data_IF_852608254158
#
_entry.id   IF_852608254158
#
_cell.length_a   1.000
_cell.length_b   1.000
_cell.length_c   1.000
_cell.angle_alpha   90.00
_cell.angle_beta   90.00
_cell.angle_gamma   90.00
#
_symmetry.space_group_name_H-M   'P 1'
#
loop_
_entity.id
_entity.type
_entity.pdbx_description
1 polymer ?
#
# COMPACT_ATOMS: atom_id res chain seq x y z
N UNK A 1 19.99 44.21 2.42
CA UNK A 1 19.66 43.71 1.57
C UNK A 1 20.20 45.09 0.74
N UNK A 2 20.84 45.15 -0.26
CA UNK A 2 21.14 46.29 -1.39
C UNK A 2 19.98 46.23 -2.36
N UNK A 3 19.74 47.57 -2.45
CA UNK A 3 18.34 47.84 -3.83
C UNK A 3 18.42 46.77 -4.85
N UNK A 4 19.54 46.80 -5.52
CA UNK A 4 19.29 45.73 -6.34
C UNK A 4 18.97 44.13 -6.23
N UNK A 5 19.38 43.64 -4.93
CA UNK A 5 18.74 42.61 -4.68
C UNK A 5 17.14 42.37 -4.31
N UNK A 6 16.59 43.38 -3.53
CA UNK A 6 15.21 43.86 -3.22
C UNK A 6 14.70 43.99 -4.49
N UNK A 7 15.26 44.32 -5.55
CA UNK A 7 14.30 44.56 -6.74
C UNK A 7 14.11 43.15 -7.42
N UNK A 8 15.37 42.25 -7.80
CA UNK A 8 15.12 40.92 -7.99
C UNK A 8 14.52 40.22 -7.29
N UNK A 9 14.44 40.36 -6.03
CA UNK A 9 13.50 39.27 -5.22
C UNK A 9 12.07 40.13 -5.61
N UNK A 10 11.35 41.34 -5.66
CA UNK A 10 10.26 41.44 -6.34
C UNK A 10 9.94 41.41 -7.47
N UNK A 11 10.76 40.98 -8.54
CA UNK A 11 10.69 40.64 -9.92
C UNK A 11 10.35 39.06 -9.98
N UNK A 12 11.26 38.28 -9.22
CA UNK A 12 11.18 37.19 -9.36
C UNK A 12 9.75 36.48 -8.02
N UNK A 13 9.36 37.34 -7.25
CA UNK A 13 7.66 37.34 -6.60
C UNK A 13 6.53 37.69 -7.65
N UNK A 14 7.14 38.83 -8.57
CA UNK A 14 6.08 39.16 -9.17
C UNK A 14 5.91 37.87 -10.40
N UNK A 15 6.91 37.55 -10.95
CA UNK A 15 6.73 36.01 -11.95
C UNK A 15 6.43 35.06 -11.26
N UNK A 16 6.47 34.94 -9.93
CA UNK A 16 5.73 33.33 -9.32
C UNK A 16 4.09 33.60 -9.18
N UNK A 17 3.70 35.16 -8.80
CA UNK A 17 2.22 35.29 -8.71
C UNK A 17 1.72 34.79 -10.35
N UNK A 18 2.10 35.36 -11.27
CA UNK A 18 1.78 35.21 -12.64
C UNK A 18 1.93 34.03 -13.42
N UNK A 19 2.90 33.12 -12.62
CA UNK A 19 2.86 31.88 -12.85
C UNK A 19 1.39 31.14 -11.80
N UNK A 20 1.46 30.93 -10.83
CA UNK A 20 0.40 30.32 -10.07
C UNK A 20 -1.12 30.61 -10.44
N UNK A 21 -1.26 32.19 -11.46
CA UNK A 21 -2.45 32.48 -12.00
C UNK A 21 -2.82 32.09 -13.16
N UNK A 22 -1.60 31.63 -14.31
CA UNK A 22 -1.41 30.88 -15.32
C UNK A 22 -1.55 29.35 -15.20
N UNK A 23 -1.16 28.72 -13.64
CA UNK A 23 -0.94 27.15 -12.96
C UNK A 23 -2.62 26.70 -12.98
N UNK A 24 -3.17 27.93 -12.25
CA UNK A 24 -4.44 27.60 -12.16
C UNK A 24 -5.76 27.96 -13.01
N UNK A 25 -5.31 28.30 -14.50
CA UNK A 25 -6.25 28.06 -15.66
C UNK A 25 -5.59 27.13 -16.76
N UNK A 26 -4.32 26.43 -16.17
CA UNK A 26 -4.15 24.70 -16.51
C UNK A 26 -5.20 24.04 -16.57
N UNK A 27 -6.20 23.94 -17.74
CA UNK A 27 -7.46 23.25 -17.55
C UNK A 27 -6.86 21.58 -18.50
N UNK A 28 -6.68 20.67 -17.95
CA UNK A 28 -6.37 19.38 -18.04
C UNK A 28 -7.94 18.41 -18.68
N UNK A 29 -7.69 17.76 -19.34
CA UNK A 29 -9.55 16.96 -19.58
C UNK A 29 -9.23 15.87 -18.36
N UNK A 30 -10.08 15.84 -17.74
CA UNK A 30 -10.00 14.49 -16.90
C UNK A 30 -10.55 13.68 -17.48
N UNK A 31 -9.53 12.27 -17.40
CA UNK A 31 -10.01 10.79 -17.84
C UNK A 31 -10.81 10.49 -17.08
N UNK A 32 -11.49 9.26 -17.46
CA UNK A 32 -12.72 8.49 -16.63
C UNK A 32 -11.37 7.63 -15.95
N UNK A 33 -10.08 7.77 -15.97
CA UNK A 33 -9.88 7.20 -15.16
C UNK A 33 -8.12 7.36 -15.00
N UNK A 34 -7.55 7.58 -13.93
CA UNK A 34 -6.24 7.91 -13.51
C UNK A 34 -5.30 7.27 -13.77
N UNK A 35 -4.34 8.28 -14.62
CA UNK A 35 -3.54 7.07 -15.35
C UNK A 35 -1.93 7.70 -15.27
N UNK A 36 -0.80 6.54 -15.32
CA UNK A 36 0.75 7.51 -16.09
C UNK A 36 0.41 8.69 -17.16
N UNK A 37 -0.13 7.92 -17.86
CA UNK A 37 -0.19 8.94 -18.92
C UNK A 37 -0.84 10.29 -18.81
N UNK A 38 -2.17 10.18 -18.41
CA UNK A 38 -2.89 11.39 -17.82
C UNK A 38 -1.50 12.58 -16.40
N UNK A 39 -1.00 11.69 -15.42
CA UNK A 39 -0.17 12.65 -14.72
C UNK A 39 1.16 13.00 -15.76
N UNK A 40 1.95 12.03 -16.25
CA UNK A 40 2.86 12.58 -17.25
C UNK A 40 2.68 13.88 -18.04
N UNK A 41 1.30 13.95 -18.54
CA UNK A 41 0.89 14.99 -19.31
C UNK A 41 0.71 16.40 -18.78
N UNK A 42 0.27 16.09 -17.38
CA UNK A 42 0.22 17.43 -16.11
C UNK A 42 1.25 17.80 -16.05
N UNK A 43 2.52 16.49 -15.44
CA UNK A 43 3.72 17.77 -15.07
C UNK A 43 4.36 18.28 -16.41
N UNK A 44 4.43 17.47 -17.59
CA UNK A 44 4.92 18.05 -18.73
C UNK A 44 4.48 19.85 -19.02
N UNK A 45 3.22 19.79 -18.80
CA UNK A 45 2.33 21.26 -19.01
C UNK A 45 3.30 21.82 -17.54
N UNK A 46 3.18 21.19 -16.76
CA UNK A 46 3.59 22.09 -15.36
C UNK A 46 5.03 22.66 -15.62
N UNK A 47 6.05 21.49 -16.05
CA UNK A 47 7.33 21.93 -16.12
C UNK A 47 7.41 22.77 -17.22
N UNK A 48 6.68 22.85 -18.66
CA UNK A 48 6.73 23.96 -19.57
C UNK A 48 6.34 25.23 -19.34
N UNK A 49 5.21 25.49 -18.12
CA UNK A 49 4.63 26.62 -17.90
C UNK A 49 6.25 26.73 -16.98
N UNK A 50 6.53 26.57 -16.19
CA UNK A 50 8.03 26.62 -15.26
C UNK A 50 8.80 27.45 -15.87
N UNK A 51 9.25 26.78 -17.14
CA UNK A 51 10.16 27.29 -17.66
C UNK A 51 9.83 28.81 -18.89
N UNK A 52 8.62 28.93 -18.71
CA UNK A 52 8.11 30.33 -19.28
C UNK A 52 8.08 31.65 -18.38
N UNK A 53 8.32 30.69 -17.17
CA UNK A 53 8.20 32.25 -16.19
C UNK A 53 9.93 32.21 -15.18
N UNK A 54 10.55 31.04 -15.44
CA UNK A 54 11.93 31.28 -14.47
C UNK A 54 12.95 30.47 -15.30
N UNK A 55 14.23 30.98 -15.31
CA UNK A 55 15.51 30.20 -15.86
C UNK A 55 15.33 28.80 -14.88
N UNK A 56 16.47 27.91 -15.43
CA UNK A 56 16.63 26.49 -14.90
C UNK A 56 16.95 26.86 -13.15
N UNK A 57 17.95 27.68 -12.95
CA UNK A 57 18.87 27.88 -11.79
C UNK A 57 17.36 28.14 -10.86
N UNK A 58 16.75 29.00 -11.30
CA UNK A 58 15.46 29.45 -10.19
C UNK A 58 14.27 28.22 -10.03
N UNK A 59 14.37 27.34 -11.60
CA UNK A 59 13.36 26.26 -10.92
C UNK A 59 14.00 25.38 -10.15
N UNK A 60 14.91 25.29 -10.37
CA UNK A 60 15.93 23.92 -9.14
C UNK A 60 15.69 25.15 -7.44
N UNK A 61 15.72 25.89 -7.46
CA UNK A 61 15.81 26.66 -6.11
C UNK A 61 14.31 26.62 -5.63
N UNK A 62 13.02 27.08 -6.89
CA UNK A 62 11.93 27.11 -5.96
C UNK A 62 11.14 25.65 -6.36
N UNK A 63 11.60 24.89 -6.94
CA UNK A 63 10.55 23.74 -7.24
C UNK A 63 11.55 22.31 -7.18
N UNK A 64 12.89 22.12 -7.28
CA UNK A 64 13.94 21.36 -7.23
C UNK A 64 13.29 19.89 -6.07
N UNK A 65 12.38 20.07 -4.91
CA UNK A 65 12.46 19.38 -3.90
C UNK A 65 10.74 18.78 -4.29
N UNK A 66 10.01 19.12 -4.71
CA UNK A 66 8.65 19.03 -5.59
C UNK A 66 8.67 18.29 -6.75
N UNK A 67 9.63 18.94 -7.56
CA UNK A 67 9.65 18.09 -9.20
C UNK A 67 10.52 17.04 -8.46
N UNK A 68 11.27 16.56 -7.80
CA UNK A 68 11.86 15.23 -7.19
C UNK A 68 10.86 13.99 -6.92
N UNK A 69 10.04 14.67 -5.99
CA UNK A 69 9.04 14.14 -5.80
C UNK A 69 7.88 13.50 -6.39
N UNK A 70 7.83 14.63 -7.62
CA UNK A 70 7.19 14.54 -8.36
C UNK A 70 6.97 13.58 -9.69
N UNK A 71 8.55 13.30 -9.96
CA UNK A 71 9.28 12.26 -10.57
C UNK A 71 9.19 11.10 -10.09
N UNK A 72 9.77 10.92 -8.91
CA UNK A 72 9.29 9.90 -8.26
C UNK A 72 8.07 9.39 -8.23
N UNK A 73 7.32 9.92 -7.93
CA UNK A 73 5.69 9.74 -8.25
C UNK A 73 4.94 8.69 -9.33
N UNK A 74 5.86 9.42 -10.69
CA UNK A 74 5.59 8.89 -11.91
C UNK A 74 5.96 7.84 -11.94
N UNK A 75 7.53 7.70 -11.88
CA UNK A 75 8.15 6.52 -11.79
C UNK A 75 7.81 5.16 -10.81
N UNK A 76 6.85 5.68 -10.13
CA UNK A 76 6.05 4.53 -9.23
C UNK A 76 5.46 4.18 -10.20
N UNK A 77 4.42 4.83 -10.63
CA UNK A 77 3.21 4.70 -11.25
C UNK A 77 3.43 3.69 -12.82
N UNK A 78 4.15 4.61 -13.44
CA UNK A 78 5.10 4.03 -14.39
C UNK A 78 5.53 2.34 -14.15
N UNK A 79 6.05 2.82 -13.69
CA UNK A 79 6.41 0.67 -12.98
C UNK A 79 5.30 -0.03 -12.78
N UNK A 80 4.12 0.35 -11.73
CA UNK A 80 3.16 -0.86 -11.41
C UNK A 80 2.33 -0.78 -12.31
N UNK A 81 2.08 -0.29 -13.33
CA UNK A 81 0.77 -0.30 -14.62
C UNK A 81 1.66 -0.84 -15.47
N UNK A 82 2.80 -1.06 -15.76
CA UNK A 82 3.36 -2.05 -17.15
C UNK A 82 2.93 -3.29 -16.82
N UNK A 83 2.08 -3.54 -17.95
CA UNK A 83 2.01 -5.00 -17.84
C UNK A 83 3.20 -6.19 -18.16
N UNK A 84 4.12 -5.63 -18.66
CA UNK A 84 5.45 -6.70 -19.36
C UNK A 84 6.33 -7.15 -17.72
N UNK A 85 6.03 -6.13 -17.13
CA UNK A 85 6.97 -6.95 -15.69
C UNK A 85 6.18 -7.23 -15.01
N UNK A 86 6.60 -8.45 -14.11
CA UNK A 86 6.40 -9.23 -13.27
C UNK A 86 6.23 -8.65 -11.67
N UNK A 87 5.97 -8.98 -10.71
CA UNK A 87 5.89 -8.33 -9.09
C UNK A 87 6.89 -8.51 -9.03
N UNK A 88 8.07 -9.23 -8.86
CA UNK A 88 9.42 -9.58 -8.66
C UNK A 88 10.22 -8.15 -8.92
N UNK A 89 9.89 -8.18 -10.52
CA UNK A 89 10.77 -6.89 -11.38
C UNK A 89 10.34 -5.65 -11.30
N UNK A 90 8.93 -5.79 -10.60
CA UNK A 90 8.37 -4.23 -10.03
C UNK A 90 9.35 -4.18 -9.09
N UNK A 91 9.38 -5.17 -7.86
CA UNK A 91 9.44 -4.62 -6.89
C UNK A 91 10.94 -4.34 -7.05
N UNK A 92 12.05 -5.09 -7.71
CA UNK A 92 13.10 -4.13 -7.44
C UNK A 92 13.64 -3.01 -7.98
N UNK A 93 12.96 -2.30 -9.53
CA UNK A 93 12.93 -1.15 -9.65
C UNK A 93 12.18 -0.26 -8.82
N UNK A 94 10.92 -0.42 -8.39
CA UNK A 94 10.32 0.28 -7.07
C UNK A 94 11.73 0.49 -6.06
N UNK A 95 12.29 -0.27 -5.22
CA UNK A 95 13.17 -0.30 -4.22
C UNK A 95 14.61 0.61 -5.25
N UNK A 96 14.69 0.49 -6.26
CA UNK A 96 16.44 1.09 -7.33
C UNK A 96 15.51 2.59 -7.26
N UNK A 97 14.17 3.16 -7.54
CA UNK A 97 13.94 4.45 -7.63
C UNK A 97 13.51 5.17 -6.48
N UNK A 98 13.42 4.31 -4.62
CA UNK A 98 13.47 4.30 -3.98
C UNK A 98 14.91 5.04 -3.49
N UNK A 99 15.92 4.04 -3.49
CA UNK A 99 17.60 4.39 -3.26
C UNK A 99 18.12 5.31 -4.11
N UNK A 100 17.49 5.92 -4.93
CA UNK A 100 17.77 7.04 -5.83
C UNK A 100 17.40 8.46 -5.16
N UNK A 101 16.22 8.34 -4.46
CA UNK A 101 16.00 9.56 -3.63
C UNK A 101 17.33 10.03 -2.68
N UNK A 102 17.16 11.23 -2.27
CA UNK A 102 17.98 12.24 -1.32
C UNK A 102 17.46 11.79 -0.10
N UNK A 103 18.40 11.33 0.74
CA UNK A 103 18.00 10.78 2.11
C UNK A 103 17.14 11.10 3.21
N UNK A 104 16.60 12.34 3.02
CA UNK A 104 15.49 12.99 3.97
C UNK A 104 13.85 12.64 3.72
N UNK A 105 14.22 12.38 1.69
CA UNK A 105 12.95 11.36 1.47
C UNK A 105 12.96 10.33 1.23
N UNK A 106 13.99 9.63 1.48
CA UNK A 106 13.63 8.14 1.67
C UNK A 106 13.29 8.07 3.16
N UNK A 107 13.69 8.83 4.55
CA UNK A 107 12.99 8.68 5.83
C UNK A 107 11.94 8.86 5.50
N UNK A 108 11.33 9.65 5.38
CA UNK A 108 9.98 10.43 5.19
C UNK A 108 8.81 9.27 4.13
N UNK A 109 9.47 9.03 3.40
CA UNK A 109 8.83 8.53 2.32
C UNK A 109 8.26 7.05 2.64
N UNK A 110 9.67 5.88 3.43
CA UNK A 110 10.03 4.60 3.71
C UNK A 110 8.74 4.00 4.23
N UNK A 111 8.22 4.32 5.24
CA UNK A 111 6.62 3.55 5.73
C UNK A 111 5.59 3.31 4.97
N UNK A 112 4.91 4.47 4.17
CA UNK A 112 4.17 4.71 3.36
C UNK A 112 3.78 4.58 2.05
N UNK A 113 4.82 4.40 1.20
CA UNK A 113 5.60 4.01 -0.31
C UNK A 113 5.59 2.37 -0.08
N UNK A 114 6.80 2.04 0.71
CA UNK A 114 6.65 0.24 0.82
C UNK A 114 5.47 -0.66 1.18
N UNK A 115 4.76 0.05 1.86
CA UNK A 115 3.59 -0.63 2.41
C UNK A 115 2.48 -0.99 1.27
N UNK A 116 1.97 0.58 0.84
CA UNK A 116 1.06 0.31 -0.32
C UNK A 116 1.76 -0.88 -1.49
N UNK A 117 2.81 -0.14 -2.18
CA UNK A 117 3.69 -1.13 -3.00
C UNK A 117 3.65 -2.72 -2.43
N UNK A 118 4.18 -2.79 -1.80
CA UNK A 118 3.74 -4.39 -1.13
C UNK A 118 2.20 -4.74 -0.77
N UNK A 119 1.44 -4.11 -0.21
CA UNK A 119 0.22 -4.35 -0.52
C UNK A 119 -0.35 -4.93 -2.15
N UNK A 120 -0.25 -3.52 -2.85
CA UNK A 120 -0.42 -3.89 -4.28
C UNK A 120 0.17 -5.34 -5.36
N UNK A 121 1.49 -5.47 -4.84
CA UNK A 121 1.87 -6.75 -5.43
C UNK A 121 1.73 -8.34 -4.71
N UNK A 122 1.08 -8.02 -3.51
CA UNK A 122 0.82 -9.36 -2.65
C UNK A 122 -0.72 -9.60 -3.39
N UNK A 123 -1.33 -8.71 -3.68
CA UNK A 123 -3.21 -8.96 -4.18
C UNK A 123 -2.36 -8.95 -5.58
N UNK A 124 -1.83 -8.65 -6.56
CA UNK A 124 -1.34 -8.89 -7.89
C UNK A 124 -1.08 -10.65 -7.66
N UNK A 125 -0.03 -11.13 -7.16
CA UNK A 125 0.84 -12.59 -6.78
C UNK A 125 -0.88 -13.01 -6.23
N UNK A 126 -1.03 -12.95 -5.58
CA UNK A 126 -2.91 -14.15 -5.26
C UNK A 126 -3.85 -13.70 -6.17
N UNK A 127 -3.89 -13.08 -6.97
CA UNK A 127 -5.41 -12.59 -7.74
C UNK A 127 -5.04 -13.26 -8.47
N UNK A 128 -3.63 -14.14 -9.10
CA UNK A 128 -3.32 -14.92 -10.28
C UNK A 128 -2.74 -16.43 -9.96
N UNK A 129 -2.88 -16.75 -8.64
CA UNK A 129 -2.44 -17.87 -7.91
C UNK A 129 -0.73 -17.98 -7.69
N UNK A 130 -0.17 -17.12 -8.18
CA UNK A 130 1.38 -17.12 -8.36
C UNK A 130 2.49 -17.90 -7.19
N UNK A 131 3.09 -18.11 -7.38
CA UNK A 131 3.86 -19.19 -6.07
C UNK A 131 4.11 -18.38 -4.72
N UNK A 132 4.36 -18.99 -3.91
CA UNK A 132 4.96 -18.67 -2.71
C UNK A 132 6.42 -18.22 -2.76
N UNK A 133 7.31 -18.93 -3.64
CA UNK A 133 8.78 -18.32 -3.63
C UNK A 133 8.99 -16.80 -4.35
N UNK A 134 7.59 -16.58 -5.30
CA UNK A 134 7.77 -15.27 -5.98
C UNK A 134 7.15 -13.96 -5.15
N UNK A 135 6.59 -14.79 -4.16
CA UNK A 135 5.41 -13.80 -3.51
C UNK A 135 6.88 -13.55 -2.26
N UNK A 136 8.09 -14.64 -1.93
CA UNK A 136 9.16 -14.42 -0.96
C UNK A 136 10.33 -13.54 -1.78
N UNK A 137 10.24 -13.64 -2.87
CA UNK A 137 11.73 -12.74 -3.84
C UNK A 137 11.24 -11.12 -4.05
N UNK A 138 9.57 -11.21 -4.22
CA UNK A 138 8.91 -10.07 -4.38
C UNK A 138 9.61 -8.78 -3.04
N UNK A 139 9.40 -9.65 -2.08
CA UNK A 139 9.18 -9.00 -0.85
C UNK A 139 10.65 -8.62 -0.50
N UNK A 140 11.50 -9.56 -0.80
CA UNK A 140 12.75 -9.38 -0.29
C UNK A 140 13.23 -8.56 -0.88
N UNK A 141 13.13 -7.85 -2.45
CA UNK A 141 13.36 -6.94 -3.35
C UNK A 141 12.70 -5.93 -2.50
N UNK A 142 11.66 -5.81 -2.31
CA UNK A 142 10.58 -4.82 -1.63
C UNK A 142 11.26 -3.86 -0.31
N UNK A 143 11.46 -5.04 0.65
CA UNK A 143 11.56 -4.71 1.83
C UNK A 143 12.57 -5.25 3.02
N UNK A 144 13.11 -6.33 2.60
CA UNK A 144 14.63 -7.06 2.42
C UNK A 144 13.96 -8.02 2.99
N UNK A 145 14.94 -8.91 3.78
CA UNK A 145 15.29 -10.27 3.77
C UNK A 145 14.42 -10.50 5.57
N UNK A 146 15.08 -9.58 6.71
CA UNK A 146 14.55 -9.17 7.68
C UNK A 146 13.01 -9.20 7.86
N UNK A 147 12.76 -8.49 7.32
CA UNK A 147 11.03 -7.82 7.02
C UNK A 147 10.24 -9.29 6.22
N UNK A 148 10.91 -9.36 5.21
CA UNK A 148 10.18 -10.59 4.37
C UNK A 148 9.78 -12.10 5.48
N UNK A 149 10.64 -12.34 6.02
CA UNK A 149 10.70 -13.12 7.22
C UNK A 149 9.64 -13.14 8.17
N UNK A 150 9.27 -11.93 8.98
CA UNK A 150 8.21 -11.64 9.77
C UNK A 150 7.40 -11.48 8.92
N UNK A 151 6.92 -11.38 7.57
CA UNK A 151 5.43 -11.50 6.59
C UNK A 151 5.44 -12.81 7.07
N UNK A 152 6.41 -13.70 6.41
CA UNK A 152 6.33 -15.20 6.31
C UNK A 152 5.91 -15.50 7.84
N UNK A 153 6.22 -15.28 8.63
CA UNK A 153 5.38 -15.91 10.22
C UNK A 153 4.43 -15.27 10.11
N UNK A 154 3.98 -14.02 10.35
CA UNK A 154 2.44 -13.59 10.29
C UNK A 154 1.72 -14.18 9.27
N UNK A 155 1.68 -14.40 8.54
CA UNK A 155 0.94 -15.80 7.68
C UNK A 155 1.32 -16.90 7.41
N UNK A 156 2.12 -17.36 8.39
CA UNK A 156 1.92 -18.75 9.22
C UNK A 156 0.95 -18.83 10.22
N UNK A 157 1.44 -17.60 11.09
CA UNK A 157 0.13 -17.49 12.13
C UNK A 157 -1.85 -17.23 11.58
N UNK A 158 -1.50 -16.41 10.17
CA UNK A 158 -3.07 -16.35 10.01
C UNK A 158 -4.10 -17.66 9.32
N UNK A 159 -2.47 -18.13 8.90
CA UNK A 159 -3.18 -19.47 8.47
C UNK A 159 -3.61 -20.52 9.20
N UNK A 160 -2.56 -20.96 10.82
CA UNK A 160 -3.04 -21.50 11.31
C UNK A 160 -3.65 -21.30 12.04
N UNK A 161 -4.59 -20.10 12.43
CA UNK A 161 -5.85 -19.53 12.78
C UNK A 161 -6.80 -20.22 11.97
N UNK A 162 -6.58 -19.49 10.70
CA UNK A 162 -7.65 -19.87 10.02
C UNK A 162 -7.91 -21.51 9.98
N UNK A 163 -7.27 -22.28 10.00
CA UNK A 163 -7.31 -23.74 9.92
C UNK A 163 -8.04 -24.01 11.41
N UNK A 164 -7.60 -23.55 12.32
CA UNK A 164 -8.03 -24.33 13.63
C UNK A 164 -9.76 -23.48 13.66
N UNK A 165 -9.93 -22.45 13.10
CA UNK A 165 -11.16 -21.66 13.75
C UNK A 165 -12.11 -22.53 12.46
N UNK A 166 -11.87 -22.90 11.20
CA UNK A 166 -12.62 -23.55 10.39
C UNK A 166 -12.74 -25.09 11.15
N UNK A 167 -12.04 -25.61 11.42
CA UNK A 167 -11.99 -26.81 11.92
C UNK A 167 -13.23 -26.89 13.34
N UNK A 168 -12.49 -26.18 13.96
CA UNK A 168 -14.19 -25.68 15.26
C UNK A 168 -15.44 -25.84 14.59
N UNK A 169 -15.45 -25.01 13.84
CA UNK A 169 -16.79 -24.79 13.44
C UNK A 169 -17.20 -25.42 12.89
N UNK A 170 -16.60 -26.53 12.10
CA UNK A 170 -17.14 -28.03 11.19
C UNK A 170 -17.81 -28.51 12.75
N UNK A 171 -16.54 -28.92 13.69
CA UNK A 171 -17.10 -29.80 14.89
C UNK A 171 -17.94 -29.42 15.70
N UNK A 172 -18.18 -27.95 16.12
CA UNK A 172 -19.58 -27.16 16.60
C UNK A 172 -20.59 -27.29 15.88
N UNK A 173 -20.56 -27.51 14.68
CA UNK A 173 -21.69 -28.03 14.18
C UNK A 173 -21.99 -29.22 13.74
N UNK A 174 -21.25 -30.40 13.90
CA UNK A 174 -21.47 -31.51 13.99
C UNK A 174 -22.15 -31.62 15.93
N UNK A 175 -21.94 -31.21 16.24
CA UNK A 175 -22.34 -30.76 18.12
C UNK A 175 -23.89 -30.55 17.91
N UNK A 176 -23.57 -29.31 17.24
CA UNK A 176 -25.06 -28.81 17.45
C UNK A 176 -26.34 -29.63 17.00
N UNK A 177 -25.45 -30.01 15.67
CA UNK A 177 -26.69 -31.02 14.59
C UNK A 177 -26.91 -32.31 15.47
N UNK A 178 -26.29 -32.99 16.42
CA UNK A 178 -26.30 -33.87 17.28
C UNK A 178 -27.69 -34.33 17.96
N UNK A 179 -28.00 -35.56 18.24
CA UNK A 179 -29.00 -35.69 19.26
C UNK A 179 -29.03 -35.32 20.61
N UNK A 180 -27.47 -35.05 20.84
CA UNK A 180 -27.32 -34.90 22.63
C UNK A 180 -28.64 -33.61 23.23
N UNK A 181 -28.60 -33.74 24.29
CA UNK A 181 -29.46 -32.32 25.06
C UNK A 181 -29.24 -31.18 24.97
N UNK A 182 -29.44 -30.00 25.03
CA UNK A 182 -29.06 -28.73 25.07
C UNK A 182 -27.87 -28.84 25.99
N UNK A 183 -27.90 -29.01 27.12
CA UNK A 183 -27.16 -29.13 28.25
C UNK A 183 -25.82 -29.61 27.81
N UNK A 184 -25.72 -30.92 27.29
CA UNK A 184 -24.59 -32.20 26.85
C UNK A 184 -24.06 -31.45 25.75
N UNK A 185 -24.65 -30.67 24.74
CA UNK A 185 -24.41 -29.80 23.99
C UNK A 185 -23.51 -28.60 24.56
N UNK A 186 -23.90 -28.02 24.93
CA UNK A 186 -23.37 -26.61 25.54
C UNK A 186 -22.08 -27.01 26.49
N UNK A 187 -21.63 -28.31 27.13
CA UNK A 187 -20.62 -28.90 27.63
C UNK A 187 -19.97 -29.19 26.80
N UNK A 188 -20.16 -30.08 25.52
CA UNK A 188 -18.84 -30.40 24.72
C UNK A 188 -18.35 -29.20 23.96
N UNK A 189 -19.38 -28.28 23.34
CA UNK A 189 -18.65 -27.07 23.05
C UNK A 189 -17.86 -26.28 23.87
N UNK A 190 -18.11 -26.08 24.98
CA UNK A 190 -17.28 -25.47 25.74
C UNK A 190 -15.99 -25.96 26.35
N UNK A 191 -15.50 -27.32 26.03
CA UNK A 191 -14.88 -28.54 26.18
C UNK A 191 -13.59 -28.64 24.88
N UNK A 192 -14.27 -28.15 23.39
CA UNK A 192 -13.77 -28.68 22.35
C UNK A 192 -12.98 -26.86 22.52
N UNK A 193 -13.93 -25.63 22.44
CA UNK A 193 -13.71 -24.35 22.97
C UNK A 193 -12.10 -24.21 23.69
N UNK A 194 -12.11 -24.78 24.92
CA UNK A 194 -11.03 -25.08 25.79
C UNK A 194 -9.87 -25.87 25.37
N UNK A 195 -10.20 -26.60 24.47
CA UNK A 195 -9.15 -27.90 24.15
C UNK A 195 -8.35 -27.22 23.12
N UNK A 196 -9.48 -26.74 21.83
CA UNK A 196 -8.43 -25.71 20.55
C UNK A 196 -8.02 -24.63 20.94
N UNK A 197 -8.50 -23.67 21.98
CA UNK A 197 -8.01 -22.13 22.08
C UNK A 197 -7.96 -21.61 23.29
N UNK A 198 -6.85 -21.92 23.46
CA UNK A 198 -5.95 -21.90 25.38
C UNK A 198 -6.21 -20.61 25.92
N UNK A 199 -5.94 -19.33 24.99
CA UNK A 199 -5.86 -18.32 25.28
C UNK A 199 -6.77 -17.52 25.55
N UNK A 200 -7.58 -16.68 26.75
CA UNK A 200 -8.82 -15.73 26.86
C UNK A 200 -8.47 -15.09 26.11
N UNK A 201 -7.58 -13.90 24.97
CA UNK A 201 -7.73 -13.21 24.01
C UNK A 201 -8.24 -14.28 22.83
N UNK A 202 -7.88 -15.32 22.54
CA UNK A 202 -8.54 -16.17 21.04
C UNK A 202 -9.99 -16.59 21.33
N UNK A 203 -10.38 -16.93 22.50
CA UNK A 203 -11.77 -17.15 22.83
C UNK A 203 -12.25 -16.18 22.53
N UNK A 204 -12.04 -14.52 23.01
CA UNK A 204 -12.79 -13.91 22.60
C UNK A 204 -12.47 -13.32 21.02
N UNK A 205 -11.66 -13.35 20.39
CA UNK A 205 -11.42 -13.27 18.95
C UNK A 205 -12.44 -14.44 18.26
N UNK A 206 -12.80 -15.53 18.51
CA UNK A 206 -13.41 -16.64 18.35
C UNK A 206 -15.24 -16.34 18.25
N UNK A 207 -15.20 -15.80 19.38
CA UNK A 207 -16.30 -15.16 19.58
C UNK A 207 -17.05 -14.22 18.36
N UNK A 208 -16.32 -13.78 17.83
CA UNK A 208 -16.62 -12.82 16.37
C UNK A 208 -16.81 -14.20 15.59
N UNK A 209 -16.46 -14.83 15.37
CA UNK A 209 -16.66 -15.82 14.29
C UNK A 209 -17.75 -16.77 14.01
N UNK A 210 -17.63 -17.26 15.93
CA UNK A 210 -18.95 -18.01 16.18
C UNK A 210 -20.27 -17.16 15.69
N UNK A 211 -19.98 -15.74 16.32
CA UNK A 211 -21.44 -14.90 15.91
C UNK A 211 -21.83 -15.01 13.89
N UNK A 212 -20.92 -14.56 13.47
CA UNK A 212 -20.81 -14.24 12.10
C UNK A 212 -21.26 -15.71 11.71
N UNK A 213 -20.64 -17.05 11.77
CA UNK A 213 -21.17 -17.92 11.27
C UNK A 213 -22.31 -18.50 11.43
N UNK A 214 -23.08 -18.23 12.53
CA UNK A 214 -24.38 -18.33 12.88
C UNK A 214 -25.37 -17.65 12.55
N UNK A 215 -24.80 -16.51 11.73
CA UNK A 215 -25.54 -15.72 10.98
C UNK A 215 -25.50 -15.81 9.36
N UNK A 216 -24.67 -16.97 9.31
CA UNK A 216 -24.18 -17.19 7.73
C UNK A 216 -23.32 -16.07 6.49
N UNK A 217 -22.96 -15.14 7.55
CA UNK A 217 -22.09 -14.40 7.08
C UNK A 217 -20.61 -14.69 6.42
N UNK A 218 -19.79 -14.20 5.94
CA UNK A 218 -18.75 -14.62 5.89
C UNK A 218 -17.90 -14.02 6.53
N UNK A 219 -16.70 -15.36 6.91
CA UNK A 219 -15.71 -15.16 8.48
C UNK A 219 -14.92 -14.30 8.36
N UNK A 220 -15.01 -13.46 9.11
CA UNK A 220 -13.75 -12.17 8.85
C UNK A 220 -12.41 -12.61 9.13
N UNK A 221 -11.82 -13.32 8.18
CA UNK A 221 -10.57 -13.46 8.01
C UNK A 221 -9.63 -12.19 7.49
N UNK A 222 -8.79 -11.87 8.15
CA UNK A 222 -7.80 -11.27 7.04
C UNK A 222 -6.94 -11.53 6.18
N UNK A 223 -7.13 -11.24 4.89
CA UNK A 223 -5.98 -11.26 3.93
C UNK A 223 -4.57 -10.87 4.12
#
# INVERSE_FOLDING_TARGET
>A
FQASEQQQIQELWSRYLSYREQLSKLQMNQPAQESYGYFQAIFDAMHDLKQRFFSQVEIEGLFGTEDIYQQYTLDRMRILENKNLDAVNKAKQLQQRFDQLPQDWQENLKDLSKLEDLRSLTEQIKARNGSAQELRDMRVNLVGEAATQRLEQLDQQRSDWKQRVQSYLDERKTIVDSNMSASAKDQAIQQLKQQQFQSAQEQQRLQTFETVYDQGGPLPFSN
#
